data_IF_725738534574
#
_entry.id   IF_725738534574
#
_cell.length_a   1.000
_cell.length_b   1.000
_cell.length_c   1.000
_cell.angle_alpha   90.00
_cell.angle_beta   90.00
_cell.angle_gamma   90.00
#
_symmetry.space_group_name_H-M   'P 1'
#
loop_
_entity.id
_entity.type
_entity.pdbx_description
1 polymer ?
#
# COMPACT_ATOMS: atom_id res chain seq x y z
N UNK A 1 2.76 14.95 10.79
CA UNK A 1 4.26 14.54 11.79
C UNK A 1 4.61 13.40 11.70
N UNK A 2 6.24 13.33 11.91
CA UNK A 2 6.68 12.10 11.33
C UNK A 2 7.39 11.71 13.35
N UNK A 3 7.27 11.99 14.36
CA UNK A 3 7.41 11.36 15.61
C UNK A 3 6.35 11.33 16.03
N UNK A 4 5.50 10.39 15.51
CA UNK A 4 4.51 9.57 16.00
C UNK A 4 4.92 8.12 16.15
N UNK A 5 6.12 7.41 15.67
CA UNK A 5 6.14 6.16 15.05
C UNK A 5 7.55 5.72 15.53
N UNK A 6 7.08 4.39 16.17
CA UNK A 6 8.34 3.64 16.20
C UNK A 6 9.29 3.21 15.51
N UNK A 7 9.99 3.88 15.00
CA UNK A 7 10.97 3.38 13.57
C UNK A 7 11.73 2.23 14.02
N UNK A 8 12.23 1.90 15.18
CA UNK A 8 13.15 1.02 15.23
C UNK A 8 12.12 -0.43 14.88
N UNK A 9 10.94 -0.55 15.89
CA UNK A 9 10.10 -1.49 15.68
C UNK A 9 9.38 -1.66 14.28
N UNK A 10 8.93 -0.38 13.39
CA UNK A 10 9.04 -0.49 12.06
C UNK A 10 10.06 -1.09 10.98
N UNK A 11 11.22 -0.85 11.51
CA UNK A 11 12.07 -1.10 10.20
C UNK A 11 12.25 -2.35 10.93
N UNK A 12 12.64 -3.02 11.61
CA UNK A 12 12.67 -4.62 12.59
C UNK A 12 11.22 -4.99 11.83
N UNK A 13 10.41 -5.11 11.48
CA UNK A 13 9.17 -5.46 10.92
C UNK A 13 9.32 -5.99 9.69
N UNK A 14 9.17 -4.69 9.11
CA UNK A 14 9.87 -4.76 7.11
C UNK A 14 11.23 -5.42 7.01
N UNK A 15 12.44 -5.82 8.32
CA UNK A 15 12.93 -6.91 7.22
C UNK A 15 13.04 -7.89 7.44
N UNK A 16 11.95 -8.38 8.42
CA UNK A 16 11.60 -9.98 8.55
C UNK A 16 10.52 -9.92 7.12
N UNK A 17 9.80 -9.11 6.41
CA UNK A 17 8.66 -9.24 5.60
C UNK A 17 10.00 -8.98 4.60
N UNK A 18 10.87 -8.36 4.45
CA UNK A 18 11.37 -8.50 3.49
C UNK A 18 12.40 -9.54 3.08
N UNK A 19 12.86 -10.40 4.06
CA UNK A 19 13.72 -11.97 4.09
C UNK A 19 12.79 -12.54 3.62
N UNK A 20 10.93 -12.66 3.54
CA UNK A 20 10.19 -13.42 3.17
C UNK A 20 10.50 -13.02 1.20
N UNK A 21 10.39 -11.63 0.86
CA UNK A 21 10.25 -11.10 -0.34
C UNK A 21 11.24 -11.16 -0.97
N UNK A 22 12.87 -11.20 -0.67
CA UNK A 22 13.59 -11.30 -1.42
C UNK A 22 14.00 -12.59 -1.90
N UNK A 23 14.51 -12.96 -3.37
CA UNK A 23 14.79 -13.88 -4.04
C UNK A 23 15.90 -14.95 -3.07
N UNK A 24 15.79 -16.24 -3.36
CA UNK A 24 16.90 -16.97 -2.86
C UNK A 24 18.13 -16.92 -2.63
N UNK A 25 18.57 -16.07 -4.19
CA UNK A 25 20.06 -15.42 -4.18
C UNK A 25 20.23 -14.30 -4.05
N UNK A 26 19.39 -13.49 -3.61
CA UNK A 26 19.79 -12.07 -3.34
C UNK A 26 19.97 -11.79 -1.99
N UNK A 27 21.03 -11.31 -1.10
CA UNK A 27 21.63 -10.98 0.26
C UNK A 27 20.81 -10.24 1.06
N UNK A 28 20.32 -9.77 1.83
CA UNK A 28 19.09 -8.85 2.64
C UNK A 28 20.29 -7.94 2.40
N UNK A 29 19.54 -6.76 2.48
CA UNK A 29 19.82 -5.47 2.91
C UNK A 29 19.09 -4.36 3.24
N UNK A 30 19.51 -3.49 4.07
CA UNK A 30 18.50 -2.33 5.02
C UNK A 30 17.66 -2.03 3.97
N UNK A 31 18.19 -1.74 2.90
CA UNK A 31 17.10 -0.84 2.14
C UNK A 31 15.99 -1.47 1.37
N UNK A 32 16.38 -3.02 1.45
CA UNK A 32 14.57 -3.56 1.16
C UNK A 32 13.72 -4.05 2.45
N UNK A 33 13.92 -3.53 3.95
CA UNK A 33 13.05 -2.87 4.47
C UNK A 33 12.27 -1.78 4.20
N UNK A 34 13.02 -0.88 4.01
CA UNK A 34 12.58 0.47 3.45
C UNK A 34 11.48 0.31 2.22
N UNK A 35 11.99 -0.47 1.46
CA UNK A 35 10.93 -1.27 0.31
C UNK A 35 9.36 -1.65 0.21
N UNK A 36 9.72 -2.75 1.42
CA UNK A 36 8.53 -3.06 1.61
C UNK A 36 7.68 -2.30 2.92
N UNK A 37 8.35 -1.41 3.75
CA UNK A 37 7.79 -0.27 4.29
C UNK A 37 6.87 0.60 3.20
N UNK A 38 7.31 0.75 1.90
CA UNK A 38 7.05 1.52 0.64
C UNK A 38 5.64 0.94 0.37
N UNK A 39 5.90 -0.20 0.08
CA UNK A 39 4.85 -1.34 -0.68
C UNK A 39 3.54 -1.32 0.56
N UNK A 40 3.84 -1.43 1.74
CA UNK A 40 2.93 -1.40 2.34
C UNK A 40 2.24 -0.22 2.54
N UNK A 41 2.95 0.91 2.42
CA UNK A 41 2.81 2.36 2.39
C UNK A 41 1.54 3.10 1.32
N UNK A 42 2.16 2.41 0.25
CA UNK A 42 1.24 2.48 -0.93
C UNK A 42 -0.10 1.67 -1.17
N UNK A 43 -0.29 0.22 -0.79
CA UNK A 43 -1.04 -0.48 -0.82
C UNK A 43 -2.26 0.48 0.42
N UNK A 44 -1.84 0.76 1.30
CA UNK A 44 -2.84 1.18 2.69
C UNK A 44 -3.35 2.65 1.75
N UNK A 45 -2.55 3.55 1.54
CA UNK A 45 -2.88 4.53 0.75
C UNK A 45 -4.10 4.30 -0.33
N UNK A 46 -3.87 3.49 -1.05
CA UNK A 46 -4.77 3.02 -2.18
C UNK A 46 -5.98 2.54 -1.23
N UNK A 47 -6.25 1.78 0.18
CA UNK A 47 -7.63 1.35 0.54
C UNK A 47 -7.53 2.69 1.47
N UNK A 48 -7.35 3.41 2.33
CA UNK A 48 -7.35 4.27 2.94
C UNK A 48 -8.07 5.39 2.32
N UNK A 49 -7.50 5.86 1.38
CA UNK A 49 -7.80 7.03 0.77
C UNK A 49 -8.77 6.80 -0.63
N UNK A 50 -9.20 5.64 -0.77
CA UNK A 50 -10.12 5.48 -2.70
C UNK A 50 -10.94 6.90 -2.53
N UNK A 51 -11.09 6.70 -3.68
CA UNK A 51 -12.21 8.28 -3.78
C UNK A 51 -13.22 7.56 -3.20
N UNK A 52 -13.98 8.10 -3.00
CA UNK A 52 -16.02 7.75 -3.40
C UNK A 52 -16.15 7.67 -4.61
N UNK A 53 -16.54 6.44 -4.98
CA UNK A 53 -16.69 6.00 -6.63
C UNK A 53 -17.51 7.31 -7.15
N UNK A 54 -16.97 7.62 -8.44
CA UNK A 54 -17.30 8.93 -8.82
C UNK A 54 -18.77 9.09 -9.06
N UNK A 55 -19.65 7.51 -9.07
CA UNK A 55 -20.92 7.73 -9.30
C UNK A 55 -22.10 7.75 -8.37
N UNK A 56 -22.57 8.25 -7.59
CA UNK A 56 -23.92 8.66 -6.45
C UNK A 56 -22.82 9.04 -5.36
N UNK A 57 -22.94 10.84 -5.09
CA UNK A 57 -23.97 11.08 -3.79
C UNK A 57 -24.75 10.31 -3.09
N UNK A 58 -25.24 10.13 -2.33
CA UNK A 58 -25.95 8.74 -1.60
C UNK A 58 -27.42 9.53 -2.00
N UNK A 59 -27.75 8.90 -3.17
CA UNK A 59 -29.57 9.13 -3.82
C UNK A 59 -30.85 8.60 -3.00
N UNK A 60 -30.03 7.90 -2.21
CA UNK A 60 -31.00 6.81 -0.86
C UNK A 60 -30.70 7.00 0.23
N UNK A 61 -31.30 7.31 1.28
CA UNK A 61 -31.17 6.70 2.28
C UNK A 61 -31.17 5.29 2.35
N UNK A 62 -30.43 4.97 3.46
CA UNK A 62 -29.73 4.03 3.96
C UNK A 62 -31.43 2.90 4.20
N UNK A 63 -32.12 2.75 3.46
CA UNK A 63 -33.56 1.97 3.07
C UNK A 63 -33.22 1.39 1.80
N UNK A 64 -33.15 0.29 2.45
CA UNK A 64 -32.96 -1.13 1.73
C UNK A 64 -34.24 -0.62 -0.28
N UNK A 65 -33.88 -0.33 -1.38
CA UNK A 65 -34.97 -0.12 -2.04
C UNK A 65 -35.56 -1.05 -3.11
N UNK A 66 -34.46 -2.34 -2.78
CA UNK A 66 -35.14 -3.95 -3.54
C UNK A 66 -34.52 -4.90 -2.61
N UNK A 67 -35.32 -6.01 -2.71
CA UNK A 67 -35.37 -7.15 -1.63
C UNK A 67 -33.57 -7.96 -2.44
N UNK A 68 -33.03 -7.44 -3.35
CA UNK A 68 -31.97 -8.31 -3.47
C UNK A 68 -30.32 -7.92 -2.45
N UNK A 69 -31.03 -6.49 -1.80
CA UNK A 69 -29.96 -5.96 -0.77
C UNK A 69 -30.26 -6.05 0.61
N UNK A 70 -30.30 -7.51 0.50
CA UNK A 70 -30.28 -8.16 2.04
C UNK A 70 -28.86 -7.98 2.70
N UNK A 71 -28.69 -7.35 4.13
CA UNK A 71 -27.44 -7.56 4.33
C UNK A 71 -26.75 -8.75 4.81
N UNK A 72 -25.19 -8.58 4.41
CA UNK A 72 -24.94 -9.79 5.23
C UNK A 72 -24.81 -10.79 6.23
N UNK A 73 -25.29 -9.88 7.45
CA UNK A 73 -26.07 -9.61 8.52
C UNK A 73 -27.29 -10.65 8.70
N UNK A 74 -28.20 -10.00 7.88
CA UNK A 74 -29.64 -10.39 7.33
C UNK A 74 -29.58 -11.87 6.74
N UNK A 75 -28.40 -11.81 5.60
CA UNK A 75 -27.98 -13.71 5.38
C UNK A 75 -27.61 -14.58 5.99
N UNK A 76 -26.15 -13.70 6.97
CA UNK A 76 -26.34 -14.42 8.04
C UNK A 76 -26.86 -14.96 9.40
N UNK A 77 -27.84 -14.11 9.39
CA UNK A 77 -29.10 -14.38 10.28
C UNK A 77 -30.00 -15.37 9.79
N UNK A 78 -30.21 -15.49 8.54
CA UNK A 78 -31.25 -16.18 7.81
C UNK A 78 -30.51 -17.46 7.95
N UNK A 79 -28.90 -18.11 7.81
CA UNK A 79 -28.38 -19.38 7.46
C UNK A 79 -28.23 -19.91 9.08
N UNK A 80 -27.95 -18.71 10.10
CA UNK A 80 -28.49 -19.55 11.81
C UNK A 80 -29.78 -19.72 12.33
N UNK A 81 -30.51 -19.07 11.12
CA UNK A 81 -32.01 -19.83 12.03
C UNK A 81 -32.18 -21.04 10.82
N UNK A 82 -31.87 -21.55 9.78
CA UNK A 82 -31.79 -23.15 9.33
C UNK A 82 -32.72 -22.23 8.00
N UNK A 83 -33.06 -21.11 7.63
CA UNK A 83 -33.51 -20.72 6.28
C UNK A 83 -33.01 -20.70 5.37
N UNK A 84 -31.55 -21.00 5.20
CA UNK A 84 -30.64 -21.12 4.01
C UNK A 84 -29.74 -22.35 4.50
N UNK A 85 -29.55 -23.33 3.36
CA UNK A 85 -28.59 -24.49 3.53
C UNK A 85 -27.70 -24.20 3.28
N UNK A 86 -26.93 -23.33 2.85
CA UNK A 86 -25.28 -23.00 2.71
C UNK A 86 -25.11 -21.20 2.85
N UNK A 87 -23.94 -21.53 3.64
CA UNK A 87 -23.35 -20.78 4.10
C UNK A 87 -22.97 -19.52 3.28
N UNK A 88 -23.16 -18.35 3.28
CA UNK A 88 -23.24 -17.40 2.39
C UNK A 88 -21.85 -16.97 2.52
N UNK A 89 -21.03 -17.03 1.38
CA UNK A 89 -19.96 -16.66 0.80
C UNK A 89 -19.81 -15.12 0.68
N UNK A 90 -19.50 -14.01 1.17
CA UNK A 90 -19.64 -12.80 1.50
C UNK A 90 -18.23 -12.48 0.54
N UNK A 91 -18.35 -11.61 -0.62
CA UNK A 91 -17.29 -11.53 -1.17
C UNK A 91 -16.00 -10.08 0.15
N UNK A 92 -15.46 -11.27 0.61
CA UNK A 92 -14.78 -10.60 1.67
C UNK A 92 -13.69 -9.05 1.49
N UNK A 93 -14.59 -8.30 1.82
CA UNK A 93 -14.15 -6.85 1.46
C UNK A 93 -12.35 -6.82 2.01
N UNK A 94 -11.41 -6.02 0.92
CA UNK A 94 -10.55 -6.04 1.85
C UNK A 94 -10.13 -5.69 3.19
N UNK A 95 -9.47 -6.23 4.34
CA UNK A 95 -9.27 -6.28 5.35
C UNK A 95 -9.12 -4.58 5.24
N UNK A 96 -9.27 -3.91 6.11
CA UNK A 96 -9.46 -2.72 6.35
C UNK A 96 -8.16 -2.34 7.03
N UNK A 97 -7.15 -1.35 6.79
CA UNK A 97 -6.01 -1.09 7.25
C UNK A 97 -6.06 -0.35 9.12
N UNK A 98 -5.69 -1.26 9.41
CA UNK A 98 -5.24 -0.65 11.27
C UNK A 98 -4.86 0.63 11.27
N UNK A 99 -5.33 1.01 12.46
CA UNK A 99 -4.51 3.08 12.83
C UNK A 99 -3.50 2.72 12.90
N UNK A 100 -2.36 1.67 13.46
CA UNK A 100 -1.11 1.60 13.11
C UNK A 100 -0.27 1.76 11.90
N UNK A 101 -1.37 0.75 11.02
CA UNK A 101 -0.80 0.92 9.84
C UNK A 101 -1.32 2.29 8.70
N UNK A 102 -2.51 2.56 8.68
CA UNK A 102 -2.47 4.25 8.68
C UNK A 102 -1.11 5.10 8.84
N UNK A 103 -1.06 5.33 10.01
CA UNK A 103 0.19 6.39 10.79
C UNK A 103 1.19 6.09 10.43
N UNK A 104 1.62 4.77 10.22
CA UNK A 104 2.94 4.49 9.25
C UNK A 104 3.24 4.83 7.91
N UNK A 105 1.69 4.50 7.27
CA UNK A 105 1.68 4.55 5.54
C UNK A 105 2.37 6.27 5.90
N UNK A 106 1.32 6.83 6.61
CA UNK A 106 1.69 8.30 6.56
C UNK A 106 2.65 8.86 6.71
N UNK A 107 3.62 8.54 7.28
CA UNK A 107 4.75 8.84 7.26
C UNK A 107 5.93 8.49 6.65
N UNK A 108 5.57 7.15 6.25
CA UNK A 108 6.67 6.59 5.03
C UNK A 108 6.48 7.01 3.83
N UNK A 109 5.03 7.58 3.71
CA UNK A 109 4.78 8.80 2.65
C UNK A 109 5.22 10.20 2.74
N UNK A 110 5.48 10.55 4.04
CA UNK A 110 6.04 12.25 4.14
C UNK A 110 7.52 11.94 3.60
N UNK A 111 8.10 10.97 4.38
CA UNK A 111 9.50 10.63 3.77
C UNK A 111 9.82 10.55 2.63
N UNK A 112 8.96 9.64 1.75
CA UNK A 112 9.21 9.49 0.32
C UNK A 112 8.89 10.63 -0.62
N UNK A 113 7.88 11.80 -0.59
CA UNK A 113 8.32 12.99 -1.07
C UNK A 113 9.11 13.94 -0.60
N UNK A 114 9.09 13.89 1.01
CA UNK A 114 10.20 14.59 0.93
C UNK A 114 11.93 14.41 0.87
N UNK A 115 12.09 13.43 0.83
CA UNK A 115 13.57 12.55 0.88
C UNK A 115 14.60 11.96 -0.61
N UNK A 116 13.39 11.49 -1.02
CA UNK A 116 13.67 9.92 -1.87
C UNK A 116 13.45 10.54 -3.28
N UNK A 117 14.96 10.59 -3.65
CA UNK A 117 15.35 11.14 -5.19
C UNK A 117 15.47 12.08 -5.31
N UNK A 118 15.74 12.99 -4.00
CA UNK A 118 16.23 14.70 -3.93
C UNK A 118 17.18 15.42 -4.76
N UNK A 119 18.22 14.31 -5.08
CA UNK A 119 19.13 14.51 -6.11
C UNK A 119 19.10 15.10 -7.63
N UNK A 120 17.40 13.91 -7.81
CA UNK A 120 17.84 13.85 -9.59
C UNK A 120 16.77 14.92 -10.28
N UNK A 121 17.22 15.07 -11.71
CA UNK A 121 16.98 15.66 -12.16
C UNK A 121 14.70 14.68 -13.04
N UNK A 122 14.09 16.03 -13.40
CA UNK A 122 13.26 14.83 -13.99
C UNK A 122 12.32 14.16 -12.85
N UNK A 123 12.25 14.64 -11.20
CA UNK A 123 11.89 14.22 -10.58
C UNK A 123 10.42 13.55 -10.33
N UNK A 124 9.59 14.19 -11.09
CA UNK A 124 8.01 13.54 -11.16
C UNK A 124 8.07 12.16 -12.17
N UNK A 125 8.72 12.29 -12.86
CA UNK A 125 8.72 10.99 -14.09
C UNK A 125 9.65 9.80 -13.38
N UNK A 126 10.27 10.23 -12.71
CA UNK A 126 11.42 9.16 -11.17
C UNK A 126 10.29 8.91 -10.56
N UNK A 127 9.82 9.43 -9.57
CA UNK A 127 9.04 9.66 -8.63
C UNK A 127 7.86 8.53 -8.75
N UNK A 128 7.13 8.49 -10.21
CA UNK A 128 6.04 8.12 -10.53
C UNK A 128 6.13 6.45 -11.33
N UNK A 129 7.39 6.52 -11.79
CA UNK A 129 7.81 5.03 -12.26
C UNK A 129 7.76 4.13 -11.01
N UNK A 130 8.52 4.55 -9.58
CA UNK A 130 8.53 3.66 -8.56
C UNK A 130 7.75 3.88 -7.74
N UNK A 131 7.18 4.83 -7.58
CA UNK A 131 5.76 4.49 -7.11
C UNK A 131 4.41 3.60 -8.01
N UNK A 132 4.98 3.84 -9.13
CA UNK A 132 3.96 2.30 -9.30
C UNK A 132 4.47 1.20 -9.69
N UNK A 133 5.29 1.08 -9.50
CA UNK A 133 6.30 -0.43 -9.21
C UNK A 133 6.02 -0.69 -7.91
N UNK A 134 6.28 -0.20 -6.43
CA UNK A 134 5.77 -0.39 -5.23
C UNK A 134 4.07 -0.50 -5.44
N UNK A 135 3.15 -0.14 -6.41
CA UNK A 135 1.93 -0.45 -6.70
C UNK A 135 1.49 -1.81 -6.96
N UNK A 136 2.84 -2.62 -7.51
CA UNK A 136 2.98 -3.28 -7.82
C UNK A 136 2.57 -3.62 -9.46
N UNK A 137 2.53 -2.47 -10.31
CA UNK A 137 2.94 -2.73 -12.16
C UNK A 137 3.85 -3.11 -12.29
N UNK A 138 3.64 -4.01 -13.38
CA UNK A 138 4.81 -4.97 -14.66
C UNK A 138 5.46 -4.29 -14.92
N UNK A 139 7.06 -4.23 -15.06
CA UNK A 139 8.15 -3.39 -15.18
C UNK A 139 7.46 -3.09 -17.32
N UNK A 140 6.87 -3.40 -17.49
CA UNK A 140 6.44 -4.05 -19.32
C UNK A 140 5.85 -2.18 -18.93
N UNK A 141 4.72 -2.42 -18.45
CA UNK A 141 3.61 -0.97 -18.30
C UNK A 141 4.15 -0.02 -17.58
N UNK A 142 4.79 -0.33 -16.95
CA UNK A 142 5.57 1.30 -15.97
C UNK A 142 6.21 1.94 -16.79
N UNK A 143 7.53 0.93 -18.21
CA UNK A 143 8.14 1.42 -19.00
C UNK A 143 7.15 2.28 -20.14
N UNK A 144 6.32 1.53 -20.17
CA UNK A 144 5.12 1.78 -21.70
C UNK A 144 4.77 3.41 -20.86
N UNK A 145 4.42 3.74 -19.87
CA UNK A 145 3.94 5.00 -19.11
C UNK A 145 5.36 6.03 -18.67
N UNK A 146 6.24 5.54 -18.33
CA UNK A 146 7.42 6.42 -17.99
C UNK A 146 8.52 7.08 -19.32
N UNK A 147 8.53 6.10 -20.52
CA UNK A 147 9.41 5.78 -21.56
C UNK A 147 10.96 5.66 -20.22
N UNK A 148 10.84 5.21 -19.04
CA UNK A 148 12.19 4.72 -19.07
C UNK A 148 12.64 3.59 -18.79
N UNK A 149 13.74 2.72 -18.77
CA UNK A 149 14.34 1.67 -19.29
C UNK A 149 14.25 0.61 -17.73
N UNK A 150 14.16 -0.23 -17.98
CA UNK A 150 14.17 -1.18 -17.22
C UNK A 150 15.49 -0.95 -15.90
N UNK A 151 16.45 -1.16 -16.49
CA UNK A 151 17.65 -0.35 -15.45
C UNK A 151 17.45 0.43 -15.05
N UNK A 152 17.24 1.83 -15.10
CA UNK A 152 16.83 2.78 -14.64
C UNK A 152 15.69 3.07 -13.70
N UNK A 153 14.76 2.40 -13.92
CA UNK A 153 13.51 1.80 -12.90
C UNK A 153 14.60 1.17 -11.38
N UNK A 154 14.94 0.16 -12.05
CA UNK A 154 15.34 -0.51 -10.90
C UNK A 154 16.66 0.05 -9.90
N UNK A 155 17.28 0.38 -10.72
CA UNK A 155 18.71 1.80 -10.48
C UNK A 155 17.89 3.42 -9.08
N UNK A 156 16.79 3.31 -9.63
CA UNK A 156 15.91 4.57 -9.20
C UNK A 156 14.98 3.99 -7.77
N UNK A 157 14.64 2.92 -7.69
CA UNK A 157 14.55 1.92 -6.76
C UNK A 157 15.33 1.85 -5.71
N UNK A 158 16.32 1.67 -6.18
CA UNK A 158 17.43 1.25 -5.18
C UNK A 158 17.89 2.48 -4.57
N UNK A 159 18.18 3.57 -4.97
CA UNK A 159 18.18 4.70 -4.62
C UNK A 159 17.43 5.62 -4.02
N UNK A 160 16.07 4.91 -4.38
CA UNK A 160 15.15 6.08 -3.18
C UNK A 160 15.04 5.13 -1.95
N UNK A 161 15.23 4.04 -2.04
CA UNK A 161 15.61 3.52 -0.48
C UNK A 161 16.28 3.33 0.18
N UNK A 162 18.10 4.29 -0.61
CA UNK A 162 18.88 4.58 -0.09
C UNK A 162 18.42 5.83 1.03
N UNK A 163 17.67 6.59 -0.12
CA UNK A 163 17.32 8.38 0.59
C UNK A 163 16.77 8.02 1.73
N UNK A 164 15.54 7.42 1.71
CA UNK A 164 14.31 7.31 2.93
C UNK A 164 15.30 6.76 3.80
N UNK A 165 15.55 5.25 3.63
CA UNK A 165 16.64 5.13 5.18
C UNK A 165 17.14 5.81 5.36
N UNK A 166 18.57 6.65 4.97
CA UNK A 166 19.53 8.02 5.35
C UNK A 166 18.42 9.22 5.82
N UNK A 167 17.08 9.18 5.90
CA UNK A 167 16.29 9.90 6.46
C UNK A 167 15.61 9.55 7.68
N UNK A 168 15.28 8.26 7.80
CA UNK A 168 14.86 7.80 8.72
C UNK A 168 15.34 7.08 9.75
N UNK A 169 16.37 7.19 9.42
CA UNK A 169 17.95 6.56 10.38
C UNK A 169 18.26 8.20 11.15
N UNK A 170 17.93 9.36 11.17
CA UNK A 170 17.79 10.51 11.89
C UNK A 170 17.06 10.27 12.97
N UNK A 171 15.96 9.24 12.86
CA UNK A 171 14.70 9.22 14.18
C UNK A 171 14.82 7.72 15.04
N UNK A 172 16.04 7.34 14.33
CA UNK A 172 16.55 5.76 14.82
C UNK A 172 17.46 6.31 16.60
#
# INVERSE_FOLDING_TARGET
MIGGIDWVRAIKHAEIVAVENIRSDVQPKPEHAMWELMKEAVQVSSIAYSAPPRVGYPSKSSLPDTVDDVSDWQRMAAYLRGELSEMPTGHARPPQPSAEQITRAEAVLAIWHKHALSRKGAKSRIKKAVYMKASGVPDRKVRAVTGMTKQAIHSAKDEAMRDMLCAVRRFC
#
